data_IF_287459059463
#
_entry.id   IF_287459059463
#
_cell.length_a   1.000
_cell.length_b   1.000
_cell.length_c   1.000
_cell.angle_alpha   90.00
_cell.angle_beta   90.00
_cell.angle_gamma   90.00
#
_symmetry.space_group_name_H-M   'P 1'
#
loop_
_entity.id
_entity.type
_entity.pdbx_description
1 polymer ?
#
# COMPACT_ATOMS: atom_id res chain seq x y z
N UNK A 1 23.48 19.89 -13.14
CA UNK A 1 22.61 18.98 -13.15
C UNK A 1 21.29 19.98 -13.35
N UNK A 2 20.28 18.92 -13.94
CA UNK A 2 19.21 19.64 -14.08
C UNK A 2 17.93 19.23 -12.47
N UNK A 3 17.43 20.57 -12.79
CA UNK A 3 16.81 20.07 -11.10
C UNK A 3 16.11 18.59 -11.36
N UNK A 4 16.36 17.95 -10.32
CA UNK A 4 14.86 16.87 -10.57
C UNK A 4 13.59 17.50 -9.97
N UNK A 5 12.73 16.63 -11.54
CA UNK A 5 11.39 18.07 -11.77
C UNK A 5 11.05 17.03 -9.88
N UNK A 6 9.77 17.89 -9.24
CA UNK A 6 8.86 17.48 -7.90
C UNK A 6 7.90 16.61 -8.50
N UNK A 7 8.31 15.37 -7.72
CA UNK A 7 7.71 14.06 -7.54
C UNK A 7 6.95 13.93 -6.34
N UNK A 8 5.54 12.79 -6.04
CA UNK A 8 4.85 12.95 -5.07
C UNK A 8 5.09 11.93 -4.73
N UNK A 9 5.72 11.24 -3.31
CA UNK A 9 5.71 9.76 -2.92
C UNK A 9 4.49 9.30 -1.87
N UNK A 10 3.98 8.45 -2.38
CA UNK A 10 2.65 7.93 -1.54
C UNK A 10 2.90 6.76 -0.70
N UNK A 11 2.74 6.11 0.97
CA UNK A 11 3.50 5.50 1.40
C UNK A 11 1.87 4.77 2.37
N UNK A 12 1.50 3.68 1.71
CA UNK A 12 0.43 3.01 2.36
C UNK A 12 0.82 2.47 3.61
N UNK A 13 -0.40 2.52 4.19
CA UNK A 13 -0.51 1.72 5.30
C UNK A 13 0.12 0.29 4.90
N UNK A 14 0.08 -0.80 6.60
CA UNK A 14 0.36 -2.27 6.01
C UNK A 14 0.70 -3.05 7.53
N UNK A 15 0.18 -2.26 8.73
CA UNK A 15 1.19 -2.79 9.93
C UNK A 15 2.47 -2.61 10.14
N UNK A 16 3.22 -3.88 10.69
CA UNK A 16 4.96 -3.50 10.79
C UNK A 16 5.34 -3.71 9.43
N UNK A 17 4.58 -4.11 7.91
CA UNK A 17 5.29 -4.68 6.85
C UNK A 17 6.01 -3.05 6.27
N UNK A 18 5.20 -1.88 6.82
CA UNK A 18 5.45 -0.48 6.74
C UNK A 18 7.06 0.00 7.18
N UNK A 19 7.67 -1.36 7.66
CA UNK A 19 9.37 -1.16 7.38
C UNK A 19 10.11 -0.62 6.29
N UNK A 20 9.47 -1.41 5.08
CA UNK A 20 9.79 -1.78 4.01
C UNK A 20 9.94 -0.16 3.60
N UNK A 21 9.39 0.94 4.18
CA UNK A 21 9.19 2.89 3.44
C UNK A 21 10.71 2.51 3.62
N UNK A 22 11.04 1.90 4.61
CA UNK A 22 12.84 2.64 4.93
C UNK A 22 13.77 2.34 3.97
N UNK A 23 13.62 1.25 3.92
CA UNK A 23 14.30 0.53 2.27
C UNK A 23 13.84 1.52 1.00
N UNK A 24 12.64 2.24 0.85
CA UNK A 24 12.40 2.67 -0.10
C UNK A 24 12.61 4.32 -0.01
N UNK A 25 12.82 4.36 0.86
CA UNK A 25 13.59 5.90 1.15
C UNK A 25 14.91 5.83 0.70
N UNK A 26 16.05 4.30 1.29
CA UNK A 26 17.47 3.91 1.29
C UNK A 26 17.41 4.13 -0.37
N UNK A 27 16.88 3.66 -0.83
CA UNK A 27 16.99 3.78 -2.54
C UNK A 27 16.47 5.02 -3.45
N UNK A 28 15.71 5.94 -2.79
CA UNK A 28 15.42 7.19 -3.44
C UNK A 28 16.51 7.94 -3.07
N UNK A 29 17.32 7.90 -1.69
CA UNK A 29 18.56 8.37 -1.13
C UNK A 29 19.31 8.05 -1.99
N UNK A 30 20.10 7.44 -2.52
CA UNK A 30 21.20 6.79 -3.16
C UNK A 30 20.84 7.46 -4.47
N UNK A 31 19.80 7.44 -4.96
CA UNK A 31 19.63 7.66 -6.38
C UNK A 31 19.65 8.99 -6.62
N UNK A 32 19.90 10.02 -5.25
CA UNK A 32 19.42 11.86 -5.18
C UNK A 32 18.21 12.28 -5.83
N UNK A 33 16.96 11.14 -5.33
CA UNK A 33 15.63 11.77 -5.28
C UNK A 33 14.67 11.92 -3.99
N UNK A 34 14.56 13.34 -4.07
CA UNK A 34 13.82 13.55 -2.71
C UNK A 34 12.85 13.92 -3.27
N UNK A 35 11.69 13.81 -2.76
CA UNK A 35 10.17 13.60 -2.92
C UNK A 35 9.67 15.23 -2.31
N UNK A 36 9.01 16.16 -3.44
CA UNK A 36 8.47 17.47 -3.10
C UNK A 36 7.11 17.38 -2.15
N UNK A 37 6.60 16.42 -1.60
CA UNK A 37 5.85 15.64 -1.03
C UNK A 37 5.44 14.36 -0.74
N UNK A 38 5.43 13.84 0.68
CA UNK A 38 5.07 12.74 0.81
C UNK A 38 3.32 13.03 1.56
N UNK A 39 2.51 11.72 1.02
CA UNK A 39 1.59 11.52 1.94
C UNK A 39 1.18 9.92 1.95
N UNK A 40 1.31 10.12 3.51
CA UNK A 40 1.27 8.44 4.58
C UNK A 40 -0.41 8.38 4.93
N UNK A 41 -0.28 7.07 5.14
CA UNK A 41 -1.74 6.48 5.96
C UNK A 41 -1.01 5.39 6.60
N UNK A 42 -1.81 5.28 8.42
CA UNK A 42 -0.92 4.26 9.14
C UNK A 42 0.57 4.19 9.10
N UNK A 43 1.13 3.18 9.28
CA UNK A 43 2.80 3.00 9.01
C UNK A 43 3.91 4.11 8.68
N UNK A 44 2.81 4.33 6.83
CA UNK A 44 3.55 4.83 6.07
C UNK A 44 3.49 6.56 6.54
N UNK A 45 2.46 7.03 7.31
CA UNK A 45 1.95 8.36 7.80
C UNK A 45 3.76 8.75 9.04
N UNK A 46 3.77 7.41 9.77
CA UNK A 46 5.00 7.12 10.63
C UNK A 46 6.11 7.25 10.13
N UNK A 47 6.58 6.42 9.09
CA UNK A 47 7.69 6.60 8.45
C UNK A 47 8.12 7.82 7.70
N UNK A 48 7.33 7.72 6.64
CA UNK A 48 6.77 9.38 6.44
C UNK A 48 7.06 10.48 7.39
N UNK A 49 6.28 10.91 8.57
CA UNK A 49 6.82 11.43 9.26
C UNK A 49 8.42 11.59 9.90
N UNK A 50 9.21 10.53 10.50
CA UNK A 50 10.11 10.53 10.69
C UNK A 50 11.00 10.88 9.67
N UNK A 51 10.99 10.83 8.62
CA UNK A 51 11.62 11.75 7.28
C UNK A 51 11.25 12.64 7.53
N UNK A 52 10.25 13.12 7.48
CA UNK A 52 9.88 14.93 7.31
C UNK A 52 10.33 15.79 8.53
N UNK A 53 10.67 14.82 9.55
CA UNK A 53 11.51 15.41 11.04
C UNK A 53 12.74 15.31 10.40
N UNK A 54 13.09 14.97 9.59
CA UNK A 54 14.49 15.19 9.21
C UNK A 54 15.33 13.47 9.75
N UNK A 55 15.32 12.45 10.27
CA UNK A 55 15.32 11.68 10.24
C UNK A 55 16.28 10.96 9.15
N UNK A 56 17.79 10.54 9.14
CA UNK A 56 17.96 9.48 8.03
C UNK A 56 17.88 8.06 8.15
N UNK A 57 17.32 7.46 7.00
CA UNK A 57 17.51 6.13 6.49
C UNK A 57 18.33 5.29 7.24
N UNK A 58 19.79 5.22 7.99
CA UNK A 58 20.62 5.00 8.44
C UNK A 58 19.46 4.86 9.86
N UNK A 59 19.61 6.39 10.81
CA UNK A 59 19.07 6.28 12.14
C UNK A 59 17.43 5.65 12.08
N UNK A 60 16.53 5.72 11.68
CA UNK A 60 15.16 5.16 10.93
C UNK A 60 15.55 3.07 10.83
N UNK A 61 16.28 2.73 10.17
CA UNK A 61 16.75 1.05 10.23
C UNK A 61 17.36 1.05 11.70
N UNK A 62 18.18 1.77 11.95
CA UNK A 62 18.45 1.60 13.45
C UNK A 62 17.61 1.20 14.61
N UNK A 63 16.85 2.32 14.66
CA UNK A 63 15.89 2.35 14.84
C UNK A 63 15.09 1.14 15.24
N UNK A 64 14.74 0.86 14.04
CA UNK A 64 13.64 -0.37 14.01
C UNK A 64 13.90 -1.41 14.02
N UNK A 65 15.15 -1.64 13.86
CA UNK A 65 16.12 -3.19 14.55
C UNK A 65 16.00 -3.11 16.08
N UNK A 66 15.85 -1.94 16.61
CA UNK A 66 15.44 -2.35 17.96
C UNK A 66 14.24 -2.42 18.65
N UNK A 67 13.15 -2.12 18.19
CA UNK A 67 11.66 -2.05 18.23
C UNK A 67 11.37 -3.52 18.57
N UNK A 68 10.39 -3.94 19.59
CA UNK A 68 10.12 -5.08 19.62
C UNK A 68 8.45 -5.05 19.94
N UNK A 69 7.94 -5.88 19.72
CA UNK A 69 6.47 -5.79 20.07
C UNK A 69 5.85 -5.70 21.34
N UNK A 70 6.48 -5.87 22.23
CA UNK A 70 6.36 -4.97 23.74
C UNK A 70 5.98 -3.12 23.68
N UNK A 71 6.66 -2.90 22.76
CA UNK A 71 6.80 -1.37 22.70
C UNK A 71 5.78 -1.05 21.67
N UNK A 72 5.16 -1.85 20.88
CA UNK A 72 3.77 -1.65 19.85
C UNK A 72 2.92 -1.83 20.69
N UNK A 73 2.85 -3.25 21.17
CA UNK A 73 1.37 -4.04 21.37
C UNK A 73 1.45 -4.51 22.85
N UNK A 74 0.93 -4.19 23.50
CA UNK A 74 0.29 -4.01 25.25
C UNK A 74 -0.53 -4.26 24.95
N UNK A 75 -1.28 -5.63 25.90
CA UNK A 75 -2.84 -6.32 25.47
C UNK A 75 -3.40 -5.48 26.72
N UNK A 76 -4.65 -4.40 26.16
CA UNK A 76 -5.15 -3.87 27.24
C UNK A 76 -6.27 -5.01 28.27
N UNK A 77 -5.40 -6.02 29.27
CA UNK A 77 -6.08 -7.28 29.71
C UNK A 77 -6.44 -7.06 31.12
N UNK A 78 -6.91 -5.88 31.27
CA UNK A 78 -8.25 -5.73 32.66
C UNK A 78 -9.41 -5.69 31.59
N UNK A 79 -9.16 -4.57 30.17
CA UNK A 79 -10.69 -4.40 30.14
C UNK A 79 -11.34 -5.03 28.65
N UNK A 80 -10.44 -6.28 28.32
CA UNK A 80 -10.81 -7.39 27.23
C UNK A 80 -11.08 -8.56 28.37
N UNK A 81 -10.85 -8.67 29.19
CA UNK A 81 -11.19 -9.40 30.45
C UNK A 81 -13.03 -9.08 31.35
N UNK A 82 -13.02 -7.63 31.16
CA UNK A 82 -14.18 -7.91 32.09
C UNK A 82 -15.02 -7.28 31.00
N UNK A 83 -14.69 -6.59 29.43
CA UNK A 83 -15.51 -5.94 28.61
C UNK A 83 -15.53 -7.16 27.40
N UNK A 84 -15.06 -7.73 27.29
CA UNK A 84 -15.02 -9.02 26.01
C UNK A 84 -15.36 -7.87 24.90
N UNK A 85 -16.79 -8.22 24.17
CA UNK A 85 -16.71 -7.84 22.86
C UNK A 85 -17.09 -5.74 23.19
N UNK A 86 -16.99 -5.48 24.39
CA UNK A 86 -17.10 -4.05 24.84
C UNK A 86 -15.86 -3.20 24.99
N UNK A 87 -14.96 -4.14 24.88
CA UNK A 87 -13.90 -3.04 24.57
C UNK A 87 -13.43 -2.34 23.20
N UNK A 88 -13.21 -1.21 23.37
CA UNK A 88 -12.75 -0.66 22.39
C UNK A 88 -11.60 -1.18 21.45
N UNK A 89 -11.00 -1.66 22.01
CA UNK A 89 -9.93 -1.84 20.72
C UNK A 89 -9.18 -3.20 21.92
N UNK A 90 -8.02 -4.10 21.03
CA UNK A 90 -7.15 -4.90 21.76
C UNK A 90 -5.74 -4.56 22.24
N UNK A 91 -5.60 -3.78 21.84
CA UNK A 91 -4.20 -3.27 22.33
C UNK A 91 -4.57 -1.74 22.84
N UNK A 92 -3.60 -1.33 23.74
CA UNK A 92 -3.39 0.15 24.56
C UNK A 92 -2.40 0.69 23.92
N UNK A 93 -3.07 2.41 23.83
CA UNK A 93 -2.25 3.26 22.85
C UNK A 93 -0.98 3.87 23.44
N UNK A 94 -0.78 3.66 25.01
CA UNK A 94 0.49 4.56 25.20
C UNK A 94 1.41 4.03 24.94
N UNK A 95 1.85 2.49 24.47
CA UNK A 95 3.14 2.66 23.93
C UNK A 95 3.51 2.70 22.74
N UNK A 96 2.36 2.72 21.37
CA UNK A 96 2.60 3.59 20.49
C UNK A 96 2.46 4.65 20.54
N UNK A 97 1.86 5.72 20.76
CA UNK A 97 1.96 6.83 21.55
C UNK A 97 3.50 7.23 21.89
N UNK A 98 4.13 6.75 22.94
CA UNK A 98 5.36 6.71 23.36
C UNK A 98 6.08 6.43 21.41
N UNK A 99 6.33 5.52 21.46
CA UNK A 99 7.14 5.19 20.04
C UNK A 99 7.04 6.36 19.30
N UNK A 100 5.38 7.14 18.90
CA UNK A 100 5.83 8.15 17.41
C UNK A 100 6.05 9.18 18.36
N UNK A 101 6.12 9.95 19.52
CA UNK A 101 6.27 10.87 20.14
C UNK A 101 8.21 10.75 19.97
N UNK A 102 8.63 9.40 20.66
CA UNK A 102 9.98 9.45 20.36
C UNK A 102 11.03 9.25 19.58
N UNK A 103 9.91 9.01 18.16
CA UNK A 103 10.31 9.26 16.46
C UNK A 103 9.95 10.61 16.05
N UNK A 104 9.60 11.36 16.52
CA UNK A 104 8.97 12.46 16.04
C UNK A 104 9.20 14.21 16.80
N UNK A 105 9.11 13.67 17.93
CA UNK A 105 9.33 14.78 18.91
C UNK A 105 8.08 15.44 18.80
N UNK A 106 8.04 16.71 19.39
CA UNK A 106 7.15 17.52 20.32
C UNK A 106 7.07 18.75 19.00
N UNK A 107 6.55 18.11 17.67
CA UNK A 107 6.80 19.36 16.76
C UNK A 107 5.52 19.05 15.94
N UNK A 108 4.79 20.39 15.47
CA UNK A 108 3.69 20.91 14.62
C UNK A 108 3.68 20.57 13.05
N UNK A 109 3.24 20.19 12.30
CA UNK A 109 3.41 20.27 10.33
C UNK A 109 3.86 21.63 10.16
N UNK A 110 3.89 22.61 10.06
CA UNK A 110 4.67 23.81 10.31
C UNK A 110 5.95 23.85 10.61
N UNK A 111 6.47 23.26 11.59
CA UNK A 111 7.77 22.96 11.74
C UNK A 111 8.71 21.96 11.42
N UNK A 112 8.25 21.28 10.13
CA UNK A 112 8.51 20.39 9.30
C UNK A 112 9.37 20.91 8.07
N UNK A 113 10.79 20.08 7.76
CA UNK A 113 11.61 20.60 6.99
C UNK A 113 11.28 20.13 5.37
N UNK A 114 9.87 19.01 5.52
CA UNK A 114 9.88 18.59 4.26
C UNK A 114 8.08 18.50 4.59
N UNK A 115 7.60 18.77 3.47
CA UNK A 115 5.92 18.33 3.55
C UNK A 115 5.68 16.91 3.49
N UNK A 116 4.46 16.89 4.18
CA UNK A 116 4.06 15.78 5.26
C UNK A 116 2.56 16.05 4.67
N UNK A 117 1.98 14.78 4.28
CA UNK A 117 0.28 15.17 4.52
C UNK A 117 -0.07 13.63 4.91
N UNK A 118 -0.94 13.84 6.23
CA UNK A 118 -1.19 12.28 6.41
C UNK A 118 -2.75 11.99 6.60
N UNK A 119 -2.65 10.92 6.32
CA UNK A 119 -4.85 10.80 5.95
C UNK A 119 -5.01 9.78 7.76
N UNK A 120 -6.20 10.47 7.97
CA UNK A 120 -7.14 9.62 9.34
C UNK A 120 -8.58 9.80 8.53
N UNK A 121 -9.14 9.35 9.28
CA UNK A 121 -10.95 9.30 9.31
C UNK A 121 -11.69 9.50 10.56
N UNK A 122 -12.45 10.87 10.36
CA UNK A 122 -13.19 11.17 11.74
C UNK A 122 -14.27 9.89 12.13
N UNK A 123 -14.46 9.49 13.41
CA UNK A 123 -15.19 8.34 13.83
C UNK A 123 -16.40 8.72 13.24
N UNK A 124 -16.67 9.83 13.84
CA UNK A 124 -18.32 10.31 14.17
C UNK A 124 -18.92 10.21 12.51
N UNK A 125 -18.72 10.99 11.70
CA UNK A 125 -18.60 10.77 10.41
C UNK A 125 -18.13 10.26 8.82
N UNK A 126 -17.08 9.18 9.57
CA UNK A 126 -16.22 8.99 8.56
C UNK A 126 -15.85 9.81 7.27
N UNK A 127 -15.93 10.98 7.80
CA UNK A 127 -14.80 12.21 7.02
C UNK A 127 -13.52 11.46 6.89
N UNK A 128 -12.83 11.80 5.61
CA UNK A 128 -11.52 11.73 5.78
C UNK A 128 -10.78 13.05 5.67
N UNK A 129 -9.70 13.06 6.80
CA UNK A 129 -9.18 14.25 7.62
C UNK A 129 -7.56 14.41 6.90
N UNK A 130 -7.30 14.92 6.68
CA UNK A 130 -5.26 15.37 5.58
C UNK A 130 -4.52 16.19 6.54
N UNK A 131 -4.30 15.86 7.73
CA UNK A 131 -3.16 16.55 8.72
C UNK A 131 -2.00 17.37 7.73
N UNK A 132 -1.53 18.38 7.90
CA UNK A 132 -0.52 19.16 6.97
C UNK A 132 -1.24 20.13 5.96
N UNK A 133 -2.25 20.23 5.68
CA UNK A 133 -3.29 21.31 4.99
C UNK A 133 -2.65 22.26 5.93
N UNK A 134 -3.34 23.66 5.28
CA UNK A 134 -2.92 24.56 5.98
C UNK A 134 -3.84 25.26 6.91
N UNK A 135 -4.93 24.87 6.69
CA UNK A 135 -5.63 25.17 7.97
C UNK A 135 -5.93 23.93 9.53
N UNK A 136 -4.84 23.11 8.63
CA UNK A 136 -4.45 21.92 9.90
C UNK A 136 -3.25 21.38 10.31
N UNK A 137 -2.32 23.03 10.26
CA UNK A 137 -0.80 22.97 10.07
C UNK A 137 -0.42 22.77 11.49
N UNK A 138 -1.19 23.92 12.02
CA UNK A 138 -0.67 23.59 13.71
C UNK A 138 -1.18 22.25 14.43
N UNK A 139 -1.59 21.03 13.91
CA UNK A 139 -1.93 20.30 14.78
C UNK A 139 -0.47 19.34 14.60
N UNK A 140 -0.52 18.83 16.36
CA UNK A 140 0.96 17.80 16.42
C UNK A 140 1.38 17.24 15.41
N UNK A 141 2.07 16.75 14.76
CA UNK A 141 2.42 15.62 13.87
C UNK A 141 2.31 14.01 14.38
N UNK A 142 2.72 13.84 15.94
CA UNK A 142 2.47 12.77 17.03
C UNK A 142 1.32 12.86 17.07
N UNK A 143 0.02 13.64 17.25
CA UNK A 143 -1.50 13.08 17.39
C UNK A 143 -1.83 12.86 15.89
N UNK A 144 -1.60 13.20 15.04
CA UNK A 144 -1.78 12.57 13.63
C UNK A 144 -1.00 11.42 13.19
N UNK A 145 -0.21 11.26 13.54
CA UNK A 145 0.37 9.48 12.98
C UNK A 145 -0.29 8.74 13.93
N UNK A 146 -0.59 9.63 15.10
CA UNK A 146 -1.15 8.43 16.03
C UNK A 146 -2.61 7.76 15.98
N UNK A 147 -3.30 8.85 15.60
CA UNK A 147 -4.33 8.79 14.78
C UNK A 147 -4.84 8.07 13.56
N UNK A 148 -3.65 7.77 12.99
CA UNK A 148 -3.47 7.42 11.32
C UNK A 148 -3.02 5.75 11.95
N UNK A 149 -2.40 5.49 12.69
CA UNK A 149 -2.07 4.65 13.18
C UNK A 149 -3.23 3.45 14.00
N UNK A 150 -4.24 4.54 14.39
CA UNK A 150 -5.61 3.84 14.91
C UNK A 150 -6.31 3.05 14.61
N UNK A 151 -5.84 1.60 14.29
CA UNK A 151 -6.65 0.81 13.53
C UNK A 151 -7.95 0.20 14.56
N UNK A 152 -8.92 0.38 13.47
CA UNK A 152 -10.26 -0.25 14.64
C UNK A 152 -10.18 -1.58 14.78
N UNK A 153 -10.35 -1.66 16.00
CA UNK A 153 -10.77 -2.92 16.93
C UNK A 153 -9.19 -3.30 17.64
N UNK A 154 -7.70 -2.95 17.24
CA UNK A 154 -7.25 -3.38 17.42
C UNK A 154 -6.17 -2.35 18.43
N UNK A 155 -6.30 -0.75 17.75
CA UNK A 155 -5.94 0.18 18.86
C UNK A 155 -7.65 1.28 18.96
N UNK A 156 -7.54 1.79 20.15
CA UNK A 156 -8.32 2.59 20.55
C UNK A 156 -8.06 4.27 19.47
N UNK A 157 -9.44 4.70 18.98
CA UNK A 157 -9.14 5.80 18.19
C UNK A 157 -8.19 7.04 18.81
N UNK A 158 -7.90 7.91 18.43
CA UNK A 158 -7.34 8.98 18.89
C UNK A 158 -8.07 10.50 18.97
N UNK A 159 -8.19 11.40 19.99
CA UNK A 159 -9.18 12.27 20.24
C UNK A 159 -8.11 13.57 19.98
N UNK A 160 -8.48 14.65 18.91
CA UNK A 160 -7.70 15.60 19.06
C UNK A 160 -8.50 17.14 18.44
N UNK A 161 -8.48 17.87 19.31
CA UNK A 161 -9.46 19.13 19.18
C UNK A 161 -10.75 18.17 19.15
N UNK A 162 -11.09 17.71 20.58
CA UNK A 162 -12.54 17.14 21.10
C UNK A 162 -12.90 15.97 20.08
N UNK A 163 -12.47 15.67 18.80
CA UNK A 163 -12.94 14.75 17.70
C UNK A 163 -12.30 13.44 17.89
N UNK A 164 -13.16 12.71 17.64
CA UNK A 164 -12.11 10.96 17.49
C UNK A 164 -11.71 10.47 16.35
N UNK A 165 -10.60 10.40 16.18
CA UNK A 165 -10.17 9.58 14.57
C UNK A 165 -9.46 8.51 14.82
N UNK A 166 -9.67 7.61 13.56
CA UNK A 166 -9.37 6.53 13.26
C UNK A 166 -8.10 6.38 12.53
N UNK A 167 -7.27 5.33 12.07
CA UNK A 167 -6.48 5.03 11.29
C UNK A 167 -6.85 5.41 9.46
N UNK A 168 -6.88 5.86 8.48
CA UNK A 168 -7.52 6.53 7.39
C UNK A 168 -7.16 5.43 6.45
N UNK A 169 -6.74 4.13 6.71
CA UNK A 169 -6.74 3.16 5.93
C UNK A 169 -7.94 2.21 5.80
N UNK A 170 -9.55 2.52 6.67
CA UNK A 170 -10.68 2.55 6.48
C UNK A 170 -10.87 3.29 5.21
N UNK A 171 -10.63 3.93 4.31
CA UNK A 171 -11.04 4.99 3.63
C UNK A 171 -10.35 5.02 2.28
N UNK A 172 -8.62 5.41 2.88
CA UNK A 172 -7.89 5.02 1.42
C UNK A 172 -6.69 4.68 2.26
N UNK A 173 -6.13 3.93 2.08
CA UNK A 173 -4.68 2.64 2.81
C UNK A 173 -3.89 3.40 1.52
N UNK A 174 -3.64 3.38 0.31
CA UNK A 174 -2.99 3.64 -0.33
C UNK A 174 -3.69 5.12 -0.87
N UNK A 175 -2.73 6.27 -0.22
CA UNK A 175 -3.70 7.32 -0.50
C UNK A 175 -3.75 8.38 -2.11
N UNK A 176 -3.40 7.73 -2.92
CA UNK A 176 -3.16 8.50 -4.27
C UNK A 176 -4.37 9.11 -4.87
N UNK A 177 -5.09 9.60 -4.62
CA UNK A 177 -6.27 10.76 -5.02
C UNK A 177 -6.05 12.16 -4.26
N UNK A 178 -5.48 12.11 -2.72
CA UNK A 178 -4.64 13.10 -2.49
C UNK A 178 -3.67 13.34 -2.93
N UNK A 179 -2.98 12.65 -3.24
CA UNK A 179 -1.35 13.10 -3.97
C UNK A 179 -1.62 13.41 -5.31
N UNK A 180 -2.61 13.14 -6.01
CA UNK A 180 -2.93 13.58 -7.13
C UNK A 180 -3.67 14.83 -7.07
N UNK A 181 -4.25 14.81 -6.17
CA UNK A 181 -4.89 16.75 -6.10
C UNK A 181 -3.91 17.38 -5.54
N UNK A 182 -3.24 17.31 -5.27
CA UNK A 182 -2.39 17.83 -3.94
C UNK A 182 -0.96 18.33 -4.33
N UNK A 183 -0.40 16.71 -4.76
CA UNK A 183 1.03 16.65 -5.26
C UNK A 183 1.29 17.89 -6.80
N UNK A 184 2.77 17.89 -7.14
CA UNK A 184 3.22 18.26 -8.22
C UNK A 184 4.17 16.36 -8.85
N UNK A 185 3.93 16.81 -10.23
CA UNK A 185 3.94 15.73 -10.79
C UNK A 185 3.87 14.04 -10.83
N UNK A 186 5.10 13.35 -11.54
CA UNK A 186 4.34 11.99 -10.93
C UNK A 186 4.57 11.95 -10.01
N UNK A 187 3.39 10.71 -9.44
CA UNK A 187 3.13 9.97 -7.93
C UNK A 187 4.19 8.57 -7.82
N UNK A 188 4.94 8.86 -6.97
CA UNK A 188 5.76 6.90 -6.66
C UNK A 188 5.07 6.42 -5.38
N UNK A 189 3.98 5.83 -5.53
CA UNK A 189 3.64 4.87 -4.99
C UNK A 189 3.24 3.42 -4.37
N UNK A 190 3.71 3.50 -2.69
CA UNK A 190 4.30 1.79 -2.61
C UNK A 190 3.33 1.64 -1.57
N UNK A 191 2.74 0.13 -2.43
CA UNK A 191 1.47 -0.70 -2.06
C UNK A 191 2.00 -1.89 -1.19
N UNK A 192 1.83 -1.79 0.19
CA UNK A 192 2.48 -3.00 1.31
C UNK A 192 1.00 -3.66 1.35
N UNK A 193 -0.35 -3.30 1.06
CA UNK A 193 -1.15 -4.32 1.43
C UNK A 193 -1.71 -5.31 0.07
N UNK A 194 -0.28 -5.22 -0.70
CA UNK A 194 -0.94 -6.36 -1.24
C UNK A 194 -0.50 -7.82 -0.69
N UNK A 195 -1.69 -8.42 -0.41
CA UNK A 195 -1.76 -9.61 0.13
C UNK A 195 -1.74 -10.67 -1.13
N UNK A 196 -1.18 -11.66 -0.98
CA UNK A 196 -1.08 -12.59 -1.80
C UNK A 196 -2.46 -13.33 -1.72
N UNK A 197 -3.31 -13.38 -2.65
CA UNK A 197 -4.77 -13.90 -2.67
C UNK A 197 -4.37 -15.65 -2.64
N UNK A 198 -3.23 -15.95 -2.70
CA UNK A 198 -2.56 -17.57 -2.24
C UNK A 198 -2.40 -18.00 -1.11
N UNK A 199 -2.45 -17.22 -0.52
CA UNK A 199 -2.23 -17.13 1.09
C UNK A 199 -3.54 -17.82 2.18
N UNK A 200 -3.90 -18.95 1.70
CA UNK A 200 -4.48 -19.79 3.45
C UNK A 200 -5.02 -19.33 4.08
N UNK A 201 -6.21 -18.51 4.43
CA UNK A 201 -6.32 -18.41 5.68
C UNK A 201 -6.82 -19.59 6.74
N UNK A 202 -5.66 -20.34 7.52
CA UNK A 202 -6.28 -21.28 8.55
C UNK A 202 -7.63 -20.65 9.02
N UNK A 203 -8.44 -20.91 8.85
CA UNK A 203 -9.62 -21.27 9.31
C UNK A 203 -9.79 -21.32 11.34
N UNK A 204 -8.95 -21.84 11.37
CA UNK A 204 -8.32 -22.30 12.82
C UNK A 204 -7.45 -21.01 14.05
N UNK A 205 -7.73 -20.23 13.06
CA UNK A 205 -6.73 -18.48 13.77
C UNK A 205 -7.80 -17.58 14.52
N UNK A 206 -9.18 -17.96 14.80
CA UNK A 206 -9.83 -17.06 16.01
C UNK A 206 -10.29 -15.87 15.21
N UNK A 207 -10.69 -15.47 15.93
CA UNK A 207 -11.94 -14.14 15.48
C UNK A 207 -10.80 -12.71 14.94
N UNK A 208 -9.44 -12.33 15.68
CA UNK A 208 -8.53 -11.87 15.26
C UNK A 208 -7.92 -11.90 14.13
N UNK A 209 -7.70 -13.03 13.57
CA UNK A 209 -7.20 -13.52 12.54
C UNK A 209 -8.23 -12.95 11.34
N UNK A 210 -9.08 -13.94 11.82
CA UNK A 210 -10.43 -13.09 10.28
C UNK A 210 -10.53 -11.95 10.77
N UNK A 211 -10.29 -11.57 11.43
CA UNK A 211 -11.26 -9.83 10.88
C UNK A 211 -10.06 -9.08 10.33
N UNK A 212 -8.91 -9.76 10.72
CA UNK A 212 -7.41 -8.63 10.56
C UNK A 212 -7.65 -9.00 8.98
N UNK A 213 -7.71 -10.28 8.16
CA UNK A 213 -7.86 -10.69 7.14
C UNK A 213 -9.06 -9.96 6.17
N UNK A 214 -10.57 -9.75 6.91
CA UNK A 214 -11.58 -9.51 6.35
C UNK A 214 -10.88 -7.52 5.86
N UNK A 215 -10.11 -6.98 6.64
CA UNK A 215 -9.65 -5.71 6.77
C UNK A 215 -8.39 -5.66 5.54
N UNK A 216 -7.59 -6.46 5.50
CA UNK A 216 -7.08 -6.60 4.35
C UNK A 216 -7.45 -6.40 3.05
N UNK A 217 -8.37 -7.63 2.99
CA UNK A 217 -9.36 -7.65 1.76
C UNK A 217 -9.92 -6.42 1.33
N UNK A 218 -10.78 -5.86 2.34
CA UNK A 218 -11.26 -4.45 2.10
C UNK A 218 -10.59 -3.29 1.36
N UNK A 219 -9.07 -3.08 2.28
CA UNK A 219 -7.96 -2.56 1.85
C UNK A 219 -7.61 -2.46 0.37
N UNK A 220 -7.47 -3.59 0.04
CA UNK A 220 -6.96 -4.01 -1.03
C UNK A 220 -7.97 -4.05 -2.40
N UNK A 221 -9.31 -4.02 -1.88
CA UNK A 221 -10.28 -3.99 -3.06
C UNK A 221 -10.71 -2.21 -3.15
N UNK A 222 -10.26 -1.89 -2.06
CA UNK A 222 -10.42 -0.46 -2.43
C UNK A 222 -9.44 0.32 -2.89
N UNK A 223 -8.19 -0.03 -3.03
CA UNK A 223 -6.72 0.04 -3.78
C UNK A 223 -7.10 -0.25 -5.56
N UNK A 224 -7.57 -1.63 -5.76
CA UNK A 224 -7.64 -1.81 -6.85
C UNK A 224 -9.12 -1.11 -7.46
N UNK A 225 -9.92 -0.71 -6.95
CA UNK A 225 -11.02 0.09 -7.19
C UNK A 225 -10.35 1.20 -7.86
N UNK A 226 -9.47 2.08 -6.77
CA UNK A 226 -8.98 3.14 -7.41
C UNK A 226 -7.96 3.37 -8.20
N UNK A 227 -6.92 1.99 -8.87
CA UNK A 227 -6.35 1.97 -9.49
C UNK A 227 -6.32 1.51 -10.71
N UNK A 228 -7.42 0.59 -11.01
CA UNK A 228 -8.08 -0.19 -12.38
C UNK A 228 -8.30 0.74 -13.63
N UNK A 229 -8.66 2.04 -13.49
CA UNK A 229 -9.02 2.98 -14.30
C UNK A 229 -8.25 4.22 -13.99
N UNK A 230 -7.04 4.27 -13.66
CA UNK A 230 -6.27 5.33 -12.65
C UNK A 230 -6.26 6.41 -13.91
N UNK A 231 -6.85 7.57 -13.84
CA UNK A 231 -6.97 8.80 -15.31
C UNK A 231 -5.97 10.03 -14.71
N UNK A 232 -5.59 10.01 -13.00
CA UNK A 232 -4.58 10.90 -12.70
C UNK A 232 -3.31 11.44 -13.40
N UNK A 233 -2.31 12.24 -12.46
CA UNK A 233 -0.69 12.23 -13.08
C UNK A 233 -0.08 10.32 -13.10
N UNK A 234 1.00 10.46 -13.55
CA UNK A 234 1.72 9.75 -14.47
C UNK A 234 1.83 8.80 -12.50
N UNK A 235 1.61 7.84 -12.60
CA UNK A 235 1.66 6.83 -11.50
C UNK A 235 2.69 5.22 -11.81
N UNK A 236 3.93 5.60 -10.77
CA UNK A 236 4.35 4.43 -10.35
C UNK A 236 4.23 3.31 -9.54
N UNK A 237 3.42 2.43 -9.11
CA UNK A 237 3.30 1.50 -8.39
C UNK A 237 4.37 0.69 -8.08
N UNK A 238 5.16 0.82 -7.04
CA UNK A 238 6.03 -0.07 -6.18
C UNK A 238 5.09 -1.04 -5.40
N UNK A 239 5.54 -2.56 -5.74
CA UNK A 239 4.44 -3.27 -4.47
C UNK A 239 5.88 -4.54 -4.09
N UNK A 240 6.62 -3.89 -3.46
CA UNK A 240 7.68 -4.84 -2.30
C UNK A 240 6.71 -6.09 -2.40
N UNK A 241 7.91 -6.97 -2.26
CA UNK A 241 7.58 -8.52 -1.92
C UNK A 241 7.36 -9.01 0.02
N UNK A 242 6.32 -8.62 0.09
CA UNK A 242 5.76 -8.36 1.89
C UNK A 242 4.72 -9.35 1.96
N UNK A 243 4.00 -10.17 1.01
CA UNK A 243 2.97 -10.70 0.99
C UNK A 243 3.09 -12.07 2.28
N UNK A 244 3.99 -12.47 2.23
CA UNK A 244 3.96 -13.41 2.82
C UNK A 244 4.71 -13.39 4.56
N UNK A 245 4.87 -11.89 4.63
CA UNK A 245 4.63 -11.55 6.10
C UNK A 245 3.65 -11.24 6.62
N UNK A 246 3.48 -11.25 8.19
CA UNK A 246 2.09 -11.25 9.04
C UNK A 246 2.81 -9.27 8.86
N UNK A 247 1.56 -7.89 9.32
CA UNK A 247 1.10 -6.91 9.37
C UNK A 247 1.60 -7.13 10.89
N UNK A 248 1.38 -7.60 11.75
CA UNK A 248 2.07 -8.16 13.26
C UNK A 248 3.42 -8.98 13.54
N UNK A 249 4.30 -9.45 12.79
CA UNK A 249 5.70 -9.99 12.38
C UNK A 249 6.47 -8.78 13.07
N UNK A 250 7.37 -9.02 14.24
CA UNK A 250 8.76 -8.11 14.57
C UNK A 250 10.56 -8.97 13.95
N UNK A 251 10.20 -10.65 13.47
CA UNK A 251 11.16 -11.09 13.63
C UNK A 251 11.88 -10.86 11.83
N UNK A 252 10.97 -9.86 11.33
CA UNK A 252 11.43 -9.84 9.54
C UNK A 252 11.82 -8.37 9.69
N UNK A 253 12.28 -7.55 10.48
CA UNK A 253 12.82 -6.27 10.02
C UNK A 253 13.66 -6.07 8.83
N UNK A 254 15.00 -6.53 8.96
CA UNK A 254 15.79 -6.69 7.93
C UNK A 254 15.08 -6.92 6.24
N UNK A 255 14.58 -8.09 6.28
CA UNK A 255 14.23 -8.67 4.83
C UNK A 255 12.93 -7.42 4.15
N UNK A 256 12.37 -6.97 5.22
CA UNK A 256 11.04 -6.12 4.96
C UNK A 256 11.85 -4.83 4.40
N UNK A 257 13.09 -4.03 5.23
CA UNK A 257 14.18 -3.24 4.50
C UNK A 257 14.60 -3.32 3.04
N UNK A 258 15.17 -4.81 3.11
CA UNK A 258 15.16 -4.85 2.30
C UNK A 258 14.76 -5.27 1.21
N UNK A 259 13.53 -5.65 0.60
CA UNK A 259 12.43 -5.86 -0.15
C UNK A 259 12.20 -4.66 -0.26
N UNK A 260 11.78 -3.30 0.28
CA UNK A 260 11.11 -2.42 0.02
C UNK A 260 12.38 -1.44 -0.76
N UNK A 261 13.81 -2.02 -0.27
CA UNK A 261 14.78 -1.15 -1.14
C UNK A 261 14.92 -1.62 -2.75
N UNK A 262 15.12 -3.41 -2.85
CA UNK A 262 15.44 -4.05 -3.82
C UNK A 262 13.55 -3.51 -4.77
N UNK A 263 12.59 -3.69 -4.60
CA UNK A 263 11.66 -3.24 -5.44
C UNK A 263 11.62 -2.07 -5.95
N UNK A 264 11.77 -1.08 -5.21
CA UNK A 264 12.05 0.47 -5.65
C UNK A 264 13.56 0.58 -6.24
N UNK A 265 14.41 -0.06 -5.81
CA UNK A 265 15.84 0.24 -6.83
C UNK A 265 15.40 -0.09 -8.47
N UNK A 266 14.69 -1.44 -8.46
CA UNK A 266 14.71 -2.06 -9.49
C UNK A 266 13.65 -1.10 -10.35
N UNK A 267 12.19 -0.96 -9.42
CA UNK A 267 11.28 -0.10 -10.43
C UNK A 267 12.11 1.44 -10.89
N UNK A 268 13.38 2.08 -10.49
CA UNK A 268 13.66 3.40 -10.64
C UNK A 268 14.52 2.85 -11.57
N UNK A 269 15.40 1.87 -11.80
CA UNK A 269 16.25 1.31 -13.07
C UNK A 269 15.77 0.89 -14.15
N UNK A 270 14.51 0.22 -14.19
CA UNK A 270 13.80 0.20 -14.96
C UNK A 270 13.15 1.51 -15.81
N UNK A 271 12.79 2.44 -15.00
CA UNK A 271 12.31 3.92 -15.43
C UNK A 271 13.99 4.66 -15.72
N UNK A 272 15.03 4.37 -15.85
CA UNK A 272 16.14 5.73 -16.15
C UNK A 272 16.14 6.07 -15.19
N UNK A 273 15.27 5.93 -13.73
CA UNK A 273 15.54 7.17 -12.75
C UNK A 273 14.45 8.51 -12.75
N UNK A 274 14.12 8.55 -14.36
CA UNK A 274 13.30 9.55 -15.33
C UNK A 274 11.86 9.53 -14.85
N UNK A 275 11.45 9.91 -13.85
CA UNK A 275 10.16 9.78 -13.43
C UNK A 275 9.39 10.88 -13.96
N UNK A 276 10.27 12.45 -14.57
CA UNK A 276 9.65 12.75 -15.24
C UNK A 276 9.41 12.88 -16.72
N UNK A 277 9.93 11.88 -17.36
CA UNK A 277 9.93 11.41 -18.32
C UNK A 277 8.45 10.08 -18.62
N UNK A 278 7.81 10.67 -18.02
CA UNK A 278 6.39 9.64 -17.76
C UNK A 278 5.14 10.18 -18.10
N UNK A 279 4.86 9.37 -19.15
CA UNK A 279 3.24 9.89 -19.77
C UNK A 279 2.26 9.39 -18.87
N UNK A 280 1.28 9.79 -19.15
CA UNK A 280 -0.26 9.32 -18.28
C UNK A 280 -0.11 7.97 -18.42
N UNK A 281 -1.02 7.73 -17.11
CA UNK A 281 -1.26 6.10 -16.93
C UNK A 281 -0.12 5.55 -15.80
N UNK A 282 -0.74 4.55 -14.99
CA UNK A 282 0.37 3.51 -14.45
C UNK A 282 1.78 2.64 -14.63
N UNK A 283 2.67 2.79 -14.05
CA UNK A 283 3.65 2.36 -14.44
C UNK A 283 4.41 1.31 -13.22
N UNK A 284 5.37 0.18 -14.01
CA UNK A 284 6.01 0.24 -14.99
C UNK A 284 5.18 -0.92 -15.69
N UNK A 285 4.71 -0.67 -17.25
CA UNK A 285 4.02 -1.49 -18.11
C UNK A 285 4.87 -2.58 -18.61
N UNK A 286 4.07 -3.75 -18.42
CA UNK A 286 4.73 -4.94 -19.24
C UNK A 286 3.37 -5.31 -20.35
N UNK A 287 4.34 -5.73 -21.67
CA UNK A 287 3.77 -6.37 -22.89
C UNK A 287 3.27 -7.82 -22.62
N UNK A 288 1.98 -8.21 -22.48
CA UNK A 288 1.96 -9.34 -21.53
C UNK A 288 0.73 -10.18 -23.00
N UNK A 289 0.57 -11.22 -23.18
CA UNK A 289 -0.13 -11.98 -24.11
C UNK A 289 -1.28 -12.89 -22.49
N UNK A 290 -2.36 -12.43 -23.05
CA UNK A 290 -3.60 -13.40 -22.09
C UNK A 290 -4.05 -14.65 -23.18
N UNK A 291 -3.65 -15.97 -22.32
CA UNK A 291 -3.95 -17.33 -22.97
C UNK A 291 -5.28 -17.70 -22.08
N UNK A 292 -6.34 -18.40 -22.67
CA UNK A 292 -7.52 -19.15 -22.05
C UNK A 292 -7.16 -20.95 -22.52
N UNK A 293 -6.90 -21.39 -21.01
CA UNK A 293 -6.94 -23.13 -21.48
C UNK A 293 -8.50 -23.38 -21.34
N UNK A 294 -8.85 -23.90 -22.92
CA UNK A 294 -10.55 -24.11 -23.00
C UNK A 294 -10.39 -25.29 -22.02
N UNK A 295 -9.77 -25.78 -21.80
CA UNK A 295 -10.03 -27.33 -21.19
C UNK A 295 -10.68 -27.48 -19.51
N UNK A 296 -9.78 -26.27 -18.70
CA UNK A 296 -10.18 -25.84 -17.76
C UNK A 296 -11.02 -25.04 -17.55
N UNK A 297 -11.70 -24.49 -18.56
CA UNK A 297 -12.55 -22.76 -18.94
C UNK A 297 -13.99 -23.36 -18.23
N UNK A 298 -14.54 -23.11 -17.59
CA UNK A 298 -15.91 -23.84 -17.19
C UNK A 298 -17.11 -22.60 -17.81
N UNK A 299 -16.75 -21.59 -18.44
CA UNK A 299 -17.91 -20.87 -18.87
C UNK A 299 -18.32 -19.84 -18.35
N UNK A 300 -18.06 -19.87 -16.76
CA UNK A 300 -18.87 -18.98 -16.04
C UNK A 300 -18.54 -17.54 -16.24
N UNK A 301 -18.39 -17.22 -17.08
CA UNK A 301 -18.17 -15.49 -17.50
C UNK A 301 -17.44 -14.61 -16.51
N UNK A 302 -16.83 -14.77 -15.50
CA UNK A 302 -16.46 -14.15 -14.01
C UNK A 302 -14.67 -12.81 -15.32
N UNK A 303 -14.68 -13.54 -16.26
CA UNK A 303 -13.53 -12.59 -16.81
C UNK A 303 -13.64 -11.43 -17.65
N UNK A 304 -15.22 -12.02 -18.12
CA UNK A 304 -15.99 -10.87 -19.49
C UNK A 304 -16.87 -10.14 -18.45
N UNK A 305 -16.95 -9.91 -16.71
CA UNK A 305 -17.16 -9.00 -16.38
C UNK A 305 -16.23 -8.46 -15.48
N UNK A 306 -15.31 -9.10 -15.38
CA UNK A 306 -14.16 -8.16 -14.92
C UNK A 306 -12.99 -7.51 -16.05
N UNK A 307 -13.01 -7.98 -17.07
CA UNK A 307 -12.01 -7.27 -18.24
C UNK A 307 -13.07 -7.79 -19.47
N UNK A 308 -14.34 -6.91 -19.58
CA UNK A 308 -15.14 -7.03 -20.77
C UNK A 308 -14.83 -6.49 -22.34
N UNK A 309 -14.10 -5.67 -22.52
CA UNK A 309 -12.92 -5.30 -23.37
C UNK A 309 -11.57 -6.54 -23.84
N UNK A 310 -11.21 -7.41 -22.77
CA UNK A 310 -10.61 -8.29 -23.03
C UNK A 310 -11.00 -10.01 -23.27
N UNK A 311 -12.07 -9.96 -22.98
CA UNK A 311 -12.93 -11.58 -22.82
C UNK A 311 -14.14 -11.11 -23.46
N UNK A 312 -14.75 -11.57 -24.21
CA UNK A 312 -16.00 -12.52 -24.50
C UNK A 312 -15.96 -13.29 -23.96
N UNK A 313 -17.90 -13.91 -23.95
CA UNK A 313 -18.27 -15.76 -24.25
C UNK A 313 -18.38 -16.24 -25.65
N UNK A 314 -17.74 -17.15 -25.89
CA UNK A 314 -17.70 -17.76 -27.47
C UNK A 314 -19.25 -18.29 -27.37
N UNK A 315 -20.23 -18.50 -28.38
CA UNK A 315 -21.00 -19.42 -28.43
C UNK A 315 -20.45 -20.99 -28.12
N UNK A 316 -20.08 -21.61 -27.82
CA UNK A 316 -18.69 -22.73 -27.63
C UNK A 316 -19.52 -22.87 -26.29
N UNK A 317 -19.43 -21.54 -25.21
CA UNK A 317 -19.64 -21.40 -23.63
C UNK A 317 -18.22 -21.10 -22.79
N UNK A 318 -17.34 -20.89 -24.08
CA UNK A 318 -15.88 -20.78 -22.96
C UNK A 318 -15.37 -18.98 -23.91
N UNK A 319 -14.86 -19.21 -22.53
CA UNK A 319 -14.04 -17.46 -22.66
C UNK A 319 -12.80 -17.39 -23.55
N UNK A 320 -13.27 -16.30 -24.64
CA UNK A 320 -12.26 -15.93 -25.65
C UNK A 320 -11.85 -14.62 -25.35
N UNK A 321 -10.32 -14.57 -25.70
CA UNK A 321 -10.18 -13.18 -25.68
C UNK A 321 -10.03 -12.64 -26.88
N UNK A 322 -10.11 -11.45 -27.24
CA UNK A 322 -10.87 -10.21 -27.62
C UNK A 322 -9.33 -9.74 -27.99
N UNK A 323 -8.82 -9.54 -27.49
CA UNK A 323 -7.23 -8.51 -27.24
C UNK A 323 -6.21 -9.39 -26.41
N UNK A 324 -5.51 -10.08 -27.49
CA UNK A 324 -4.66 -11.31 -26.76
C UNK A 324 -3.79 -10.73 -26.00
N UNK A 325 -2.82 -8.86 -26.80
CA UNK A 325 -1.84 -8.84 -26.25
C UNK A 325 -2.71 -7.59 -25.11
N UNK A 326 -2.00 -7.19 -24.43
CA UNK A 326 -2.59 -5.98 -22.95
C UNK A 326 -0.92 -6.08 -22.71
N UNK A 327 -0.65 -4.37 -22.42
CA UNK A 327 -0.28 -3.34 -21.85
C UNK A 327 -0.85 -4.08 -19.83
N UNK A 328 -0.02 -4.53 -19.30
CA UNK A 328 -0.06 -4.83 -17.61
C UNK A 328 0.55 -4.17 -17.17
N UNK A 329 -0.38 -3.03 -16.13
CA UNK A 329 0.53 -2.42 -15.12
C UNK A 329 0.25 -3.57 -13.96
N UNK A 330 0.85 -3.18 -12.79
CA UNK A 330 1.06 -3.84 -11.48
C UNK A 330 -0.20 -4.47 -11.13
N UNK A 331 -1.97 -3.37 -11.26
CA UNK A 331 -2.99 -4.03 -11.15
C UNK A 331 -3.55 -4.62 -12.03
N UNK A 332 -3.49 -4.70 -13.08
CA UNK A 332 -3.82 -5.77 -13.61
C UNK A 332 -3.60 -7.11 -13.51
N UNK A 333 -5.01 -7.96 -13.79
CA UNK A 333 -4.78 -9.21 -13.87
C UNK A 333 -5.73 -10.11 -12.93
N UNK A 334 -6.88 -9.36 -12.10
CA UNK A 334 -7.95 -9.48 -11.03
C UNK A 334 -8.57 -10.53 -12.52
N UNK A 335 -9.01 -10.08 -13.83
CA UNK A 335 -9.77 -11.41 -14.57
C UNK A 335 -8.79 -13.04 -15.03
N UNK A 336 -7.31 -12.69 -14.41
CA UNK A 336 -6.58 -13.66 -14.63
C UNK A 336 -6.97 -14.67 -13.10
N UNK A 337 -6.78 -13.45 -11.76
CA UNK A 337 -6.28 -14.29 -10.59
C UNK A 337 -8.09 -14.92 -10.22
N UNK A 338 -8.80 -14.07 -10.58
CA UNK A 338 -10.26 -14.37 -10.09
C UNK A 338 -10.80 -15.55 -10.94
N UNK A 339 -9.96 -16.25 -12.09
CA UNK A 339 -10.40 -17.42 -12.93
C UNK A 339 -11.12 -18.37 -11.60
N UNK A 340 -11.69 -19.13 -11.84
CA UNK A 340 -12.28 -20.19 -10.23
C UNK A 340 -10.92 -21.59 -10.58
N UNK A 341 -10.99 -21.59 -11.84
CA UNK A 341 -10.27 -22.83 -12.48
C UNK A 341 -8.93 -22.43 -12.74
N UNK A 342 -8.52 -21.65 -12.52
CA UNK A 342 -7.20 -21.33 -13.19
C UNK A 342 -7.26 -20.92 -14.39
N UNK A 343 -8.05 -21.09 -15.57
CA UNK A 343 -8.06 -21.40 -16.90
C UNK A 343 -7.34 -20.20 -17.88
N UNK A 344 -7.37 -19.29 -17.00
CA UNK A 344 -6.80 -17.90 -17.61
C UNK A 344 -4.86 -17.96 -17.05
N UNK A 345 -3.78 -17.47 -17.94
CA UNK A 345 -3.02 -17.16 -17.84
C UNK A 345 -2.14 -16.30 -18.77
N UNK A 346 -0.94 -15.70 -18.37
CA UNK A 346 -0.37 -14.71 -19.33
C UNK A 346 1.28 -14.85 -19.22
N UNK A 347 1.70 -14.25 -20.37
CA UNK A 347 2.87 -14.45 -20.64
C UNK A 347 3.65 -13.33 -20.54
N UNK A 348 5.18 -13.43 -20.73
CA UNK A 348 5.57 -12.16 -21.84
C UNK A 348 5.26 -12.44 -23.03
N UNK A 349 5.34 -10.93 -23.75
CA UNK A 349 5.15 -11.09 -25.61
C UNK A 349 6.27 -11.86 -26.30
N UNK A 350 7.40 -11.31 -25.19
CA UNK A 350 9.09 -12.26 -26.33
C UNK A 350 9.29 -13.72 -26.00
N UNK A 351 8.08 -14.25 -25.01
CA UNK A 351 8.84 -15.03 -24.50
C UNK A 351 7.66 -16.34 -25.28
N UNK A 352 7.46 -16.19 -26.53
CA UNK A 352 6.36 -17.28 -27.45
C UNK A 352 7.40 -17.50 -28.61
N UNK A 353 7.95 -18.41 -28.11
CA UNK A 353 9.13 -19.33 -29.65
C UNK A 353 7.48 -19.88 -30.14
N UNK A 354 7.33 -19.45 -31.11
CA UNK A 354 6.79 -19.91 -32.68
C UNK A 354 6.91 -21.46 -32.37
N UNK A 355 6.47 -22.47 -32.77
CA UNK A 355 6.67 -23.77 -32.84
C UNK A 355 6.86 -23.41 -34.24
N UNK A 356 8.33 -23.96 -35.18
CA UNK A 356 8.89 -24.20 -36.07
C UNK A 356 8.02 -25.85 -36.10
N UNK A 357 7.32 -26.09 -37.28
CA UNK A 357 6.93 -27.49 -37.46
C UNK A 357 5.37 -27.56 -37.70
N UNK A 358 4.90 -26.95 -38.75
CA UNK A 358 4.13 -28.23 -39.82
C UNK A 358 3.91 -27.99 -41.09
N UNK A 359 4.78 -27.80 -41.85
CA UNK A 359 5.16 -28.07 -43.31
C UNK A 359 5.68 -29.72 -43.34
N UNK A 360 4.75 -30.98 -44.10
CA UNK A 360 4.95 -31.75 -44.10
C UNK A 360 3.58 -31.69 -45.30
#
# INVERSE_FOLDING_TARGET
>A
MTPNRPFTLVLSGGGLKGLAHIGVLRALDERGLTPSLVVGSSIGSLIGAAWAAGANTRQMAARALKVRRRDVFQVAGTDVAFRRLLAPALYRREPLEALISSLVGNITFRDLSRRLLINTADLHSGMQVMWGLPGLSDARVADAVAASCALPGIFPPKTIGGRAYVDGAVVENLPVRLAASLGEGPILAINLAATSVLRRADETEGFAATYSRGLEIVMQTQIEGQLRDWKGPPLVLVQPRVDHISMFAFDKTEELMEEGYRATAQTLDELGARLDALSGGMHPTRRLRVVVDEERCVGCGACVVQAPKVFRLAARGKAEVLTPIQNWSPMDGASVLNCPTYAISVRPEDSVVVPEDSAA
#
